data_IF_401072344259
#
_entry.id   IF_401072344259
#
_cell.length_a   1.000
_cell.length_b   1.000
_cell.length_c   1.000
_cell.angle_alpha   90.00
_cell.angle_beta   90.00
_cell.angle_gamma   90.00
#
_symmetry.space_group_name_H-M   'P 1'
#
loop_
_entity.id
_entity.type
_entity.pdbx_description
1 polymer ?
#
# COMPACT_ATOMS: atom_id res chain seq x y z
N UNK A 1 -19.62 -14.56 -10.73
CA UNK A 1 -20.20 -14.95 -9.37
C UNK A 1 -21.20 -13.77 -9.61
N UNK A 2 -22.65 -14.10 -9.72
CA UNK A 2 -23.42 -13.19 -9.25
C UNK A 2 -23.41 -12.27 -8.03
N UNK A 3 -23.21 -10.07 -8.44
CA UNK A 3 -23.36 -10.16 -7.63
C UNK A 3 -24.57 -9.54 -7.02
N UNK A 4 -24.48 -9.69 -5.67
CA UNK A 4 -26.03 -9.33 -4.88
C UNK A 4 -26.07 -7.57 -4.67
N UNK A 5 -26.81 -7.50 -4.31
CA UNK A 5 -27.74 -5.99 -4.12
C UNK A 5 -26.82 -5.13 -3.49
N UNK A 6 -26.36 -5.65 -2.31
CA UNK A 6 -25.52 -5.10 -1.10
C UNK A 6 -24.08 -5.02 -1.73
N UNK A 7 -23.62 -5.87 -2.77
CA UNK A 7 -22.69 -5.52 -3.42
C UNK A 7 -22.40 -4.37 -3.90
N UNK A 8 -23.36 -4.39 -5.08
CA UNK A 8 -23.49 -3.07 -5.64
C UNK A 8 -23.91 -1.82 -5.40
N UNK A 9 -24.56 -2.07 -3.72
CA UNK A 9 -24.99 -0.99 -3.19
C UNK A 9 -23.68 -0.02 -2.95
N UNK A 10 -22.65 -0.98 -1.91
CA UNK A 10 -21.40 -0.40 -1.33
C UNK A 10 -20.45 -0.22 -2.62
N UNK A 11 -20.53 -0.58 -3.72
CA UNK A 11 -19.36 -0.04 -4.42
C UNK A 11 -20.09 0.60 -5.64
N UNK A 12 -21.01 1.08 -5.41
CA UNK A 12 -21.57 1.86 -7.15
C UNK A 12 -20.82 3.19 -7.16
N UNK A 13 -20.26 3.86 -6.38
CA UNK A 13 -19.16 4.91 -6.68
C UNK A 13 -18.17 4.43 -7.66
N UNK A 14 -17.80 3.32 -7.06
CA UNK A 14 -16.75 2.73 -7.95
C UNK A 14 -17.10 2.40 -9.25
N UNK A 15 -17.89 1.70 -9.51
CA UNK A 15 -18.67 1.08 -10.35
C UNK A 15 -19.05 1.91 -11.87
N UNK A 16 -19.43 2.91 -11.60
CA UNK A 16 -19.48 4.77 -12.47
C UNK A 16 -18.41 4.74 -13.10
N UNK A 17 -17.13 5.08 -12.62
CA UNK A 17 -16.08 5.55 -12.44
C UNK A 17 -15.03 4.74 -13.61
N UNK A 18 -15.00 5.44 -14.81
CA UNK A 18 -14.79 5.02 -16.07
C UNK A 18 -13.05 4.54 -15.51
N UNK A 19 -12.56 4.70 -14.59
CA UNK A 19 -10.93 4.33 -14.62
C UNK A 19 -11.26 2.66 -13.90
N UNK A 20 -11.81 3.01 -13.19
CA UNK A 20 -12.26 1.65 -12.03
C UNK A 20 -12.95 1.00 -13.19
N UNK A 21 -14.71 1.48 -12.90
CA UNK A 21 -15.52 0.49 -13.34
C UNK A 21 -15.90 -1.29 -13.03
N UNK A 22 -16.68 -1.77 -13.73
CA UNK A 22 -16.83 -3.35 -12.97
C UNK A 22 -15.58 -3.91 -13.24
N UNK A 23 -14.75 -4.30 -14.36
CA UNK A 23 -13.58 -4.26 -14.31
C UNK A 23 -12.42 -4.34 -13.08
N UNK A 24 -12.49 -2.68 -13.55
CA UNK A 24 -11.19 -2.77 -12.39
C UNK A 24 -11.91 -3.24 -11.10
N UNK A 25 -13.18 -3.24 -9.90
CA UNK A 25 -13.84 -3.72 -9.28
C UNK A 25 -13.50 -5.10 -8.92
N UNK A 26 -14.05 -5.97 -10.06
CA UNK A 26 -13.74 -7.46 -10.23
C UNK A 26 -12.02 -8.06 -10.08
N UNK A 27 -11.07 -6.99 -10.31
CA UNK A 27 -9.30 -7.19 -9.98
C UNK A 27 -9.17 -6.97 -8.92
N UNK A 28 -9.80 -6.01 -7.82
CA UNK A 28 -9.56 -5.74 -6.93
C UNK A 28 -10.41 -6.58 -5.80
N UNK A 29 -11.67 -7.26 -6.25
CA UNK A 29 -12.42 -8.58 -5.29
C UNK A 29 -11.80 -9.61 -5.47
N UNK A 30 -10.71 -10.27 -6.77
CA UNK A 30 -9.91 -10.87 -6.70
C UNK A 30 -8.42 -10.54 -6.25
N UNK A 31 -8.02 -9.38 -6.05
CA UNK A 31 -6.78 -9.37 -5.28
C UNK A 31 -6.42 -10.07 -3.67
N UNK A 32 -5.22 -10.20 -3.89
CA UNK A 32 -4.44 -10.35 -2.65
C UNK A 32 -3.24 -9.35 -1.88
N UNK A 33 -3.27 -8.65 -1.07
CA UNK A 33 -2.43 -8.13 -0.55
C UNK A 33 -2.70 -7.96 1.09
N UNK A 34 -1.17 -7.72 1.15
CA UNK A 34 -0.72 -8.59 2.33
C UNK A 34 0.01 -6.54 3.08
N UNK A 35 -0.28 -6.51 4.15
CA UNK A 35 0.04 -5.73 5.00
C UNK A 35 1.31 -6.14 5.99
N UNK A 36 1.89 -6.34 5.95
CA UNK A 36 3.42 -6.29 6.54
C UNK A 36 3.68 -5.50 7.79
N UNK A 37 4.29 -3.88 7.61
CA UNK A 37 3.97 -3.18 8.02
C UNK A 37 3.13 -2.86 8.89
N UNK A 38 3.46 -1.81 10.25
CA UNK A 38 2.58 -1.48 11.48
C UNK A 38 2.43 -0.15 11.62
N UNK A 39 1.50 0.48 12.58
CA UNK A 39 0.86 1.65 12.75
C UNK A 39 0.21 2.34 12.23
N UNK A 40 0.36 3.87 12.70
CA UNK A 40 -1.06 4.69 11.42
C UNK A 40 -1.15 4.70 10.21
N UNK A 41 -0.12 4.76 9.44
CA UNK A 41 0.47 4.32 7.82
C UNK A 41 -0.38 2.94 7.46
N UNK A 42 -0.01 1.98 8.12
CA UNK A 42 -0.21 0.51 7.75
C UNK A 42 -2.03 0.47 8.30
N UNK A 43 -2.20 0.74 9.24
CA UNK A 43 -3.76 1.19 9.53
C UNK A 43 -4.51 1.80 8.64
N UNK A 44 -3.96 2.91 8.06
CA UNK A 44 -4.76 3.37 7.16
C UNK A 44 -4.89 2.57 6.01
N UNK A 45 -3.83 2.07 5.51
CA UNK A 45 -3.58 1.20 4.04
C UNK A 45 -4.82 0.31 4.43
N UNK A 46 -5.23 -0.72 5.60
CA UNK A 46 -5.77 -1.83 5.89
C UNK A 46 -7.43 -1.22 5.46
N UNK A 47 -7.57 -0.11 6.20
CA UNK A 47 -8.85 0.60 5.82
C UNK A 47 -9.16 0.69 4.72
N UNK A 48 -8.64 1.70 4.13
CA UNK A 48 -8.87 2.14 3.02
C UNK A 48 -8.40 1.19 1.23
N UNK A 49 -8.01 -0.13 1.54
CA UNK A 49 -8.01 -1.36 0.50
C UNK A 49 -9.08 -1.92 1.30
N UNK A 50 -9.55 -2.31 2.51
CA UNK A 50 -11.29 -3.10 2.91
C UNK A 50 -12.33 -2.16 2.12
N UNK A 51 -12.32 -0.92 2.51
CA UNK A 51 -13.33 0.09 1.84
C UNK A 51 -13.25 0.05 0.59
N UNK A 52 -12.20 -0.27 -0.53
CA UNK A 52 -12.25 -0.14 -1.76
C UNK A 52 -12.74 -1.40 -2.33
N UNK A 53 -12.58 -2.42 -1.49
CA UNK A 53 -13.46 -4.31 -2.06
C UNK A 53 -12.27 -5.00 -2.43
N UNK A 54 -11.09 -4.98 -1.77
CA UNK A 54 -10.07 -5.87 -2.11
C UNK A 54 -10.03 -7.40 -1.63
N UNK A 55 -10.27 -7.99 -2.15
CA UNK A 55 -10.76 -9.76 -1.87
C UNK A 55 -10.18 -10.35 -0.74
N UNK A 56 -8.70 -10.27 -0.63
CA UNK A 56 -8.47 -10.60 0.37
C UNK A 56 -6.90 -9.96 1.19
N UNK A 57 -7.13 -9.64 2.60
CA UNK A 57 -5.98 -8.98 2.75
C UNK A 57 -5.46 -10.09 4.07
N UNK A 58 -4.02 -9.85 4.07
CA UNK A 58 -3.31 -10.76 4.97
C UNK A 58 -2.62 -9.85 6.09
N UNK A 59 -3.16 -9.42 7.00
CA UNK A 59 -2.91 -8.19 7.93
C UNK A 59 -2.43 -9.50 9.36
N UNK A 60 -1.63 -8.57 10.63
CA UNK A 60 -1.12 -8.85 11.85
C UNK A 60 -2.63 -8.91 12.08
N UNK A 61 -2.73 -9.00 13.31
CA UNK A 61 -3.90 -10.31 13.91
C UNK A 61 -4.28 -8.73 14.87
N UNK A 62 -3.77 -8.15 15.64
CA UNK A 62 -4.48 -6.31 15.80
C UNK A 62 -5.07 -5.28 15.04
N UNK A 63 -4.76 -5.75 13.63
CA UNK A 63 -5.35 -5.21 12.52
C UNK A 63 -7.05 -5.43 12.33
N UNK A 64 -7.08 -7.11 12.52
CA UNK A 64 -8.25 -7.10 12.05
C UNK A 64 -9.83 -6.62 12.60
N UNK A 65 -9.49 -5.70 13.92
CA UNK A 65 -10.74 -4.72 14.05
C UNK A 65 -10.89 -3.09 13.22
N UNK A 66 -9.94 -3.34 12.30
CA UNK A 66 -9.76 -2.11 11.26
C UNK A 66 -10.87 -2.06 9.92
N UNK A 67 -10.95 -3.62 9.93
CA UNK A 67 -12.17 -4.38 9.00
C UNK A 67 -13.53 -4.59 9.25
N UNK A 68 -14.18 -4.07 8.70
CA UNK A 68 -15.88 -4.51 9.01
C UNK A 68 -16.16 -6.27 8.51
N UNK A 69 -16.46 -7.01 9.55
CA UNK A 69 -16.62 -8.24 9.42
C UNK A 69 -17.48 -8.86 8.54
N UNK A 70 -18.77 -7.81 8.25
CA UNK A 70 -19.74 -8.07 7.44
C UNK A 70 -19.60 -7.94 6.01
N UNK A 71 -18.50 -6.66 5.72
CA UNK A 71 -18.25 -6.31 4.70
C UNK A 71 -18.33 -7.74 3.44
N UNK A 72 -19.16 -7.53 2.08
CA UNK A 72 -19.30 -8.21 1.24
C UNK A 72 -18.23 -8.49 0.50
N UNK A 73 -18.07 -9.82 0.46
CA UNK A 73 -16.69 -10.31 -0.88
C UNK A 73 -15.49 -10.30 -0.44
N UNK A 74 -15.04 -9.62 0.80
CA UNK A 74 -13.63 -9.84 1.68
C UNK A 74 -13.53 -10.41 2.16
N UNK A 75 -11.91 -11.22 2.62
CA UNK A 75 -11.22 -11.90 3.45
C UNK A 75 -10.23 -11.60 4.36
N UNK A 76 -10.14 -11.37 5.25
CA UNK A 76 -9.14 -11.44 6.12
C UNK A 76 -8.59 -12.65 6.69
N UNK A 77 -7.49 -12.37 6.78
CA UNK A 77 -6.52 -13.48 7.39
C UNK A 77 -5.03 -12.83 7.92
N UNK A 78 -4.74 -13.71 9.11
CA UNK A 78 -3.37 -13.50 9.79
C UNK A 78 -2.14 -13.92 8.34
N UNK A 79 -1.33 -12.76 8.51
CA UNK A 79 -0.29 -12.50 7.39
C UNK A 79 0.65 -13.80 7.87
N UNK A 80 0.83 -14.58 6.67
CA UNK A 80 2.02 -15.62 6.44
C UNK A 80 2.92 -15.57 6.04
N UNK A 81 4.41 -14.96 6.31
CA UNK A 81 5.47 -14.74 5.24
C UNK A 81 5.74 -15.57 4.18
N UNK A 82 5.74 -16.79 4.36
CA UNK A 82 5.68 -17.71 3.50
C UNK A 82 4.77 -18.15 2.84
N UNK A 83 3.53 -17.44 2.53
CA UNK A 83 2.42 -17.58 1.95
C UNK A 83 2.64 -17.58 0.08
N UNK A 84 2.28 -18.31 -0.43
CA UNK A 84 1.78 -17.59 -1.89
C UNK A 84 2.17 -16.10 -2.31
N UNK A 85 2.58 -15.62 -3.69
CA UNK A 85 2.68 -14.29 -3.82
C UNK A 85 1.42 -13.60 -3.74
N UNK A 86 1.64 -12.35 -3.47
CA UNK A 86 0.46 -11.56 -3.04
C UNK A 86 0.54 -10.60 -4.75
N UNK A 87 -0.70 -10.19 -4.56
CA UNK A 87 -0.68 -8.97 -5.83
C UNK A 87 -0.10 -7.64 -5.43
N UNK A 88 -0.22 -7.23 -4.37
CA UNK A 88 0.60 -6.21 -3.93
C UNK A 88 0.95 -6.17 -2.42
N UNK A 89 2.01 -5.32 -1.73
CA UNK A 89 2.35 -5.64 -0.58
C UNK A 89 2.94 -4.50 0.02
N UNK A 90 2.19 -3.71 1.65
CA UNK A 90 3.09 -2.35 2.07
C UNK A 90 3.53 -3.56 3.19
N UNK A 91 5.40 -3.27 3.16
CA UNK A 91 6.29 -3.84 4.16
C UNK A 91 7.00 -2.51 4.75
N UNK A 92 7.32 -3.15 5.94
CA UNK A 92 8.50 -2.14 6.47
C UNK A 92 9.71 -1.80 5.95
N UNK A 93 9.86 -0.78 6.08
CA UNK A 93 11.42 -0.43 5.83
C UNK A 93 12.74 -1.48 5.81
N UNK A 94 12.51 -2.20 6.75
CA UNK A 94 13.96 -2.74 7.22
C UNK A 94 13.60 -4.34 6.55
N UNK A 95 14.67 -4.97 6.36
CA UNK A 95 14.98 -6.05 5.87
C UNK A 95 14.00 -7.12 5.88
N UNK A 96 13.74 -7.30 7.36
CA UNK A 96 12.59 -8.37 7.38
C UNK A 96 11.77 -9.02 7.01
N UNK A 97 10.96 -7.63 6.24
CA UNK A 97 9.91 -7.47 5.35
C UNK A 97 10.09 -7.78 3.81
N UNK A 98 11.65 -8.11 3.83
CA UNK A 98 11.81 -8.50 2.79
C UNK A 98 11.56 -9.83 2.22
N UNK A 99 10.90 -10.93 2.87
CA UNK A 99 10.57 -12.35 3.04
C UNK A 99 9.32 -12.15 2.08
N UNK A 100 8.06 -11.16 2.22
CA UNK A 100 6.86 -11.06 1.69
C UNK A 100 6.90 -11.12 -0.35
N UNK A 101 6.43 -11.72 -0.76
CA UNK A 101 6.55 -12.27 -1.75
C UNK A 101 5.78 -11.51 -2.90
N UNK A 102 5.68 -10.47 -3.63
CA UNK A 102 4.54 -9.92 -3.76
C UNK A 102 4.81 -8.67 -5.26
N UNK A 103 3.63 -8.81 -6.13
CA UNK A 103 3.94 -8.28 -7.63
C UNK A 103 4.47 -7.03 -7.15
N UNK A 104 3.51 -6.10 -6.37
CA UNK A 104 3.55 -4.73 -6.28
C UNK A 104 4.44 -4.61 -4.69
N UNK A 105 4.91 -3.78 -4.68
CA UNK A 105 5.67 -3.80 -3.55
C UNK A 105 6.05 -2.16 -2.99
N UNK A 106 5.47 -2.00 -2.20
CA UNK A 106 5.38 -0.73 -1.22
C UNK A 106 5.91 -0.37 0.05
N UNK A 107 6.76 0.60 0.74
CA UNK A 107 6.94 0.58 1.65
C UNK A 107 6.86 2.60 2.22
N UNK A 108 6.88 2.39 3.42
CA UNK A 108 6.78 3.74 4.24
C UNK A 108 7.50 4.03 5.38
N UNK A 109 8.95 5.12 5.43
CA UNK A 109 9.58 4.98 6.55
C UNK A 109 9.67 6.84 6.41
N UNK A 110 9.36 7.38 7.96
CA UNK A 110 10.48 8.81 8.22
C UNK A 110 9.82 9.79 7.01
N UNK A 111 8.29 9.88 6.82
CA UNK A 111 7.87 10.83 5.95
C UNK A 111 7.76 10.22 4.37
N UNK A 112 8.29 9.53 4.13
CA UNK A 112 8.27 8.81 2.52
C UNK A 112 7.92 7.49 2.27
N UNK A 113 7.27 7.56 1.00
CA UNK A 113 6.78 6.31 0.78
C UNK A 113 7.25 5.93 -0.65
N UNK A 114 7.41 4.65 -1.46
CA UNK A 114 7.68 4.46 -2.84
C UNK A 114 6.99 2.82 -3.21
N UNK A 115 6.78 2.54 -4.06
CA UNK A 115 7.04 1.16 -4.77
C UNK A 115 8.20 0.67 -5.12
N UNK A 116 8.80 -0.92 -4.49
CA UNK A 116 10.01 -1.11 -4.95
C UNK A 116 10.32 -1.77 -6.41
N UNK A 117 11.35 -1.74 -7.42
CA UNK A 117 12.21 -0.82 -6.49
C UNK A 117 12.08 0.77 -7.15
N UNK A 118 12.33 2.18 -6.05
CA UNK A 118 13.41 1.89 -5.51
C UNK A 118 13.46 1.50 -3.83
N UNK A 119 13.83 0.94 -3.41
CA UNK A 119 13.89 0.70 -1.90
C UNK A 119 14.16 1.47 -1.01
N UNK A 120 14.15 1.32 0.37
CA UNK A 120 14.34 2.72 1.52
C UNK A 120 15.93 3.06 1.21
N UNK A 121 16.90 2.13 1.18
CA UNK A 121 18.35 2.41 0.77
C UNK A 121 18.66 2.96 -0.07
N UNK A 122 17.85 2.57 -1.32
CA UNK A 122 18.68 3.87 -2.32
C UNK A 122 17.83 4.97 -2.55
N UNK A 123 16.36 5.21 -1.37
CA UNK A 123 15.64 6.23 -1.12
C UNK A 123 16.79 7.50 -0.26
N UNK A 124 17.22 6.93 0.94
CA UNK A 124 18.20 7.42 1.66
C UNK A 124 19.14 7.49 1.03
N UNK A 125 20.20 7.11 -0.11
CA UNK A 125 21.44 7.45 -0.71
C UNK A 125 21.25 9.09 -1.46
N UNK A 126 19.73 9.10 -2.15
CA UNK A 126 19.59 10.34 -2.76
C UNK A 126 18.92 11.17 -2.13
N UNK A 127 18.10 10.98 -1.33
CA UNK A 127 17.25 12.11 -0.38
C UNK A 127 17.72 12.63 1.06
N UNK A 128 18.82 11.07 1.74
CA UNK A 128 19.37 11.68 3.08
C UNK A 128 18.93 10.28 4.18
N UNK A 129 18.94 10.01 4.88
CA UNK A 129 18.58 8.87 5.88
C UNK A 129 17.00 9.57 6.02
N UNK A 130 16.28 8.97 6.44
CA UNK A 130 14.48 9.21 6.66
C UNK A 130 15.03 9.46 8.23
N UNK A 131 14.03 10.84 8.48
CA UNK A 131 14.72 11.53 9.67
C UNK A 131 13.67 10.77 11.18
N UNK A 132 14.74 10.69 11.76
CA UNK A 132 14.11 10.02 12.90
C UNK A 132 13.95 10.74 14.24
N UNK A 133 13.26 12.19 13.85
CA UNK A 133 12.80 13.04 14.86
C UNK A 133 11.73 12.58 15.49
N UNK A 134 12.19 13.04 16.93
CA UNK A 134 10.46 13.42 17.54
C UNK A 134 9.54 14.22 16.80
N UNK A 135 8.53 13.62 16.30
CA UNK A 135 7.61 14.75 14.91
C UNK A 135 6.26 14.98 15.46
N UNK A 136 5.73 15.47 16.49
CA UNK A 136 4.95 15.97 17.17
C UNK A 136 3.71 15.46 15.77
N UNK A 137 3.98 15.57 14.54
CA UNK A 137 3.10 15.57 13.65
C UNK A 137 3.13 14.25 12.85
N UNK A 138 4.07 13.16 13.44
CA UNK A 138 3.98 11.81 12.83
C UNK A 138 3.19 11.40 12.08
N UNK A 139 2.17 11.01 13.58
CA UNK A 139 1.13 10.19 13.13
C UNK A 139 -0.06 10.51 12.22
N UNK A 140 -0.05 11.77 12.10
CA UNK A 140 -0.41 12.55 10.43
C UNK A 140 -0.24 12.59 9.72
N UNK A 141 1.19 12.54 9.70
CA UNK A 141 2.25 12.34 8.26
C UNK A 141 2.19 10.98 8.00
N UNK A 142 2.58 9.91 8.99
CA UNK A 142 1.89 8.46 8.44
C UNK A 142 0.31 8.44 8.22
N UNK A 143 -0.69 9.04 8.68
CA UNK A 143 -1.73 8.46 7.93
C UNK A 143 -2.32 9.40 6.83
N UNK A 144 -1.53 10.03 6.44
CA UNK A 144 -1.79 11.22 5.14
C UNK A 144 -1.12 9.90 3.76
N UNK A 145 0.64 9.63 4.21
CA UNK A 145 1.10 8.32 3.65
C UNK A 145 0.22 7.14 3.04
N UNK A 146 -0.32 6.49 4.10
CA UNK A 146 -1.08 5.37 4.38
C UNK A 146 -2.11 5.83 3.45
N UNK A 147 -2.87 6.68 3.50
CA UNK A 147 -4.01 6.94 2.47
C UNK A 147 -3.59 7.45 0.95
N UNK A 148 -2.39 7.27 0.71
CA UNK A 148 -1.81 7.88 -0.66
C UNK A 148 -1.13 6.65 -1.06
N UNK A 149 -0.74 5.44 0.06
CA UNK A 149 0.00 4.61 -0.75
C UNK A 149 -1.19 3.53 -0.79
N UNK A 150 -2.43 3.63 0.06
CA UNK A 150 -3.62 2.44 -0.76
C UNK A 150 -3.92 3.21 -1.90
N UNK A 151 -4.37 4.35 -2.22
CA UNK A 151 -4.47 5.05 -3.61
C UNK A 151 -3.73 4.14 -4.65
N UNK A 152 -1.98 4.08 -4.31
CA UNK A 152 -1.03 3.81 -5.25
C UNK A 152 -1.18 2.10 -5.16
N UNK A 153 -1.49 1.17 -4.43
CA UNK A 153 -2.10 -0.26 -4.39
C UNK A 153 -2.97 -0.33 -5.32
N UNK A 154 -4.50 0.37 -4.79
CA UNK A 154 -5.46 0.23 -6.00
C UNK A 154 -5.29 0.51 -7.34
N UNK A 155 -4.48 1.23 -7.48
CA UNK A 155 -3.69 2.29 -8.92
C UNK A 155 -3.30 0.88 -9.64
N UNK A 156 -1.88 0.27 -8.73
CA UNK A 156 -1.25 -1.18 -9.48
C UNK A 156 -2.39 -2.17 -9.48
N UNK A 157 -3.18 -2.60 -9.08
CA UNK A 157 -3.93 -4.02 -9.12
C UNK A 157 -5.06 -3.71 -10.62
N UNK A 158 -5.81 -2.19 -9.98
CA UNK A 158 -6.82 -1.86 -11.37
C UNK A 158 -5.79 -1.75 -12.62
N UNK A 159 -4.40 -1.20 -12.69
CA UNK A 159 -4.16 -1.17 -13.59
C UNK A 159 -4.11 0.26 -14.41
N UNK A 160 -4.40 1.39 -13.80
CA UNK A 160 -4.62 2.82 -13.92
C UNK A 160 -4.14 3.61 -13.24
N UNK A 161 -3.84 5.01 -14.09
CA UNK A 161 -3.00 6.04 -13.75
C UNK A 161 -1.22 5.59 -14.12
N UNK A 162 -0.40 6.82 -13.63
CA UNK A 162 1.07 6.07 -13.75
C UNK A 162 1.25 5.39 -12.98
N UNK A 163 2.32 4.30 -12.77
CA UNK A 163 2.67 4.06 -11.82
C UNK A 163 3.90 4.42 -10.39
N UNK A 164 3.74 4.28 -8.94
CA UNK A 164 4.39 4.84 -8.23
C UNK A 164 6.12 4.45 -8.57
N UNK A 165 6.17 3.23 -9.19
CA UNK A 165 7.50 2.92 -9.94
C UNK A 165 8.71 3.60 -9.90
N UNK A 166 10.12 3.62 -9.15
CA UNK A 166 11.23 4.75 -9.70
C UNK A 166 11.31 6.22 -8.81
N UNK A 167 9.97 6.60 -8.27
CA UNK A 167 9.88 7.46 -7.63
C UNK A 167 9.23 7.65 -6.03
N UNK A 168 9.89 8.46 -5.35
CA UNK A 168 9.74 8.46 -3.90
C UNK A 168 8.82 9.57 -3.21
N UNK A 169 7.76 9.75 -2.55
CA UNK A 169 6.94 10.35 -2.35
C UNK A 169 7.82 10.63 -0.89
N UNK A 170 7.24 12.41 -0.91
CA UNK A 170 7.68 12.75 0.57
C UNK A 170 6.62 13.56 0.85
N UNK A 171 5.90 13.11 2.17
CA UNK A 171 5.35 14.27 2.22
C UNK A 171 5.62 15.11 3.83
N UNK A 172 6.03 16.68 3.63
CA UNK A 172 6.00 17.27 4.87
C UNK A 172 4.72 18.04 5.90
N UNK A 173 4.33 17.10 6.86
CA UNK A 173 3.31 18.13 7.41
C UNK A 173 3.07 19.22 8.32
N UNK A 174 4.00 20.12 8.20
CA UNK A 174 4.09 21.52 8.67
C UNK A 174 4.05 22.59 7.34
N UNK A 175 3.72 22.18 6.32
CA UNK A 175 3.64 22.66 4.94
C UNK A 175 2.75 22.43 4.35
N UNK A 176 1.89 21.33 5.02
CA UNK A 176 0.96 20.19 3.93
C UNK A 176 1.28 19.94 2.71
N UNK A 177 2.47 19.79 2.58
CA UNK A 177 3.51 19.24 1.13
C UNK A 177 3.52 18.10 0.71
N UNK A 178 3.18 17.42 -0.24
CA UNK A 178 3.33 16.41 -1.17
C UNK A 178 4.32 16.40 -1.92
N UNK A 179 5.73 16.02 -2.55
CA UNK A 179 6.50 16.24 -3.54
C UNK A 179 6.98 14.74 -3.73
N UNK A 180 7.42 14.38 -4.89
CA UNK A 180 7.74 13.71 -5.70
C UNK A 180 9.26 13.48 -6.42
N UNK A 181 9.87 12.40 -6.09
CA UNK A 181 11.60 12.95 -6.45
C UNK A 181 11.81 11.18 -6.98
N UNK A 182 12.14 11.50 -8.75
CA UNK A 182 12.90 10.70 -9.23
C UNK A 182 14.14 9.72 -8.78
N UNK A 183 14.20 8.66 -8.61
CA UNK A 183 15.19 7.19 -7.55
C UNK A 183 15.49 6.47 -8.26
N UNK A 184 16.29 6.17 -9.55
CA UNK A 184 17.12 5.56 -9.70
C UNK A 184 17.42 4.45 -8.49
N UNK A 185 16.97 2.68 -8.42
CA UNK A 185 17.58 2.29 -8.27
C UNK A 185 19.11 2.15 -8.18
N UNK A 186 19.82 1.72 -7.30
CA UNK A 186 21.21 1.95 -7.68
C UNK A 186 21.82 0.45 -7.89
N UNK A 187 22.94 0.31 -9.01
CA UNK A 187 23.41 -1.25 -9.04
C UNK A 187 23.70 -1.96 -8.41
N UNK A 188 24.86 -1.42 -7.28
CA UNK A 188 25.32 -2.32 -6.54
C UNK A 188 24.32 -2.58 -4.67
N UNK A 189 23.06 -2.19 -5.02
CA UNK A 189 22.14 -2.42 -4.18
C UNK A 189 21.41 -3.47 -3.33
N UNK A 190 21.93 -4.04 -2.69
CA UNK A 190 21.89 -5.58 -1.98
C UNK A 190 19.81 -5.63 -1.62
N UNK A 191 19.38 -5.39 -1.73
CA UNK A 191 18.18 -5.16 -1.62
C UNK A 191 16.92 -5.17 -2.97
N UNK A 192 17.36 -4.64 -3.79
CA UNK A 192 17.07 -4.50 -5.06
C UNK A 192 17.08 -4.61 -5.99
N UNK A 193 18.80 -4.87 -6.61
CA UNK A 193 19.56 -5.00 -7.77
C UNK A 193 19.01 -6.23 -8.43
N UNK A 194 18.17 -7.06 -7.96
CA UNK A 194 17.51 -8.44 -8.75
C UNK A 194 15.97 -8.58 -8.31
N UNK A 195 15.74 -7.43 -8.08
CA UNK A 195 14.15 -7.17 -8.33
C UNK A 195 13.62 -6.95 -9.72
#
# INVERSE_FOLDING_TARGET
MARDDAYVERYSRQLILAEIGPRGQERLAAARVAVAARGAAADRVVAYLAAAGVGTLAVAAEQFGLVDPEQPGMRVETLQPEAAAFDAALVDADAASDAVAARHRFWIAGGRAAETPPCPDCAAAVLGAARAVADPLATLRDAVLGTVVATEIVKAIVGVGAPLGGRVLTYEPATATLTTTVVAPRLDCRRCAGA
#
